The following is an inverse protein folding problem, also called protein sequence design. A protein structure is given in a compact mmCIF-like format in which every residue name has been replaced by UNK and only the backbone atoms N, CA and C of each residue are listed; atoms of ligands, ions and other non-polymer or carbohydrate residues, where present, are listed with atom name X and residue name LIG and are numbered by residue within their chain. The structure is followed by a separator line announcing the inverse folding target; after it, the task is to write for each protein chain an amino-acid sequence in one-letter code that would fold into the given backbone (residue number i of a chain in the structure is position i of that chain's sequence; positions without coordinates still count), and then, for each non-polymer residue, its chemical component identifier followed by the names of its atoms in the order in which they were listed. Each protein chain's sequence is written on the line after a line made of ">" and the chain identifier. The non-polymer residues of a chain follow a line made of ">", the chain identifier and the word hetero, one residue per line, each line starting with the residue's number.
data_IF_786195185106
#
_entry.id   IF_786195185106
#
_cell.length_a   1.000
_cell.length_b   1.000
_cell.length_c   1.000
_cell.angle_alpha   90.00
_cell.angle_beta   90.00
_cell.angle_gamma   90.00
#
_symmetry.space_group_name_H-M   'P 1'
#
loop_
_entity.id
_entity.type
_entity.pdbx_description
1 polymer ?
#
# COMPACT_ATOMS: atom_id res chain seq x y z
N UNK A 1 -9.69 12.58 -9.11
CA UNK A 1 -8.41 13.42 -9.06
C UNK A 1 -6.97 11.92 -8.57
N UNK A 2 -6.80 11.37 -7.72
CA UNK A 2 -6.10 10.38 -7.81
C UNK A 2 -5.73 9.13 -8.71
N UNK A 3 -7.20 8.69 -8.71
CA UNK A 3 -7.04 8.06 -10.28
C UNK A 3 -6.50 7.99 -11.40
N UNK A 4 -6.35 9.90 -11.65
CA UNK A 4 -6.24 10.10 -13.27
C UNK A 4 -4.61 10.07 -13.50
N UNK A 5 -4.06 10.71 -12.05
CA UNK A 5 -2.58 10.61 -11.79
C UNK A 5 -2.04 10.02 -11.99
N UNK A 6 -2.40 8.88 -11.16
CA UNK A 6 -2.06 6.87 -11.19
C UNK A 6 -2.34 6.31 -12.53
N UNK A 7 -3.10 6.45 -13.55
CA UNK A 7 -3.05 6.40 -14.67
C UNK A 7 -2.00 6.47 -15.82
N UNK A 8 -1.66 8.27 -15.74
CA UNK A 8 -0.69 8.97 -16.32
C UNK A 8 0.27 8.68 -15.91
N UNK A 9 0.70 7.88 -15.13
CA UNK A 9 2.09 7.60 -14.30
C UNK A 9 2.90 6.19 -13.99
N UNK A 10 2.03 4.95 -14.11
CA UNK A 10 2.01 3.71 -13.45
C UNK A 10 2.94 3.23 -14.56
N UNK A 11 3.38 3.66 -15.49
CA UNK A 11 3.77 2.82 -16.65
C UNK A 11 5.65 3.75 -16.87
N UNK A 12 5.64 4.46 -16.04
CA UNK A 12 6.83 4.79 -15.29
C UNK A 12 7.39 4.16 -14.37
N UNK A 13 7.25 3.73 -14.05
CA UNK A 13 7.60 2.88 -12.71
C UNK A 13 7.43 1.32 -12.88
N UNK A 14 8.50 0.49 -12.48
CA UNK A 14 8.46 -0.86 -12.75
C UNK A 14 7.39 -1.74 -11.94
N UNK A 15 6.64 -1.00 -11.07
CA UNK A 15 4.99 -1.34 -9.82
C UNK A 15 4.75 -0.39 -10.18
N UNK A 16 3.24 -0.46 -9.19
CA UNK A 16 2.37 0.77 -9.35
C UNK A 16 1.41 -0.03 -8.72
N UNK A 17 0.88 0.97 -7.54
CA UNK A 17 -0.68 0.49 -6.59
C UNK A 17 -1.38 1.85 -6.61
N UNK A 18 -2.67 1.70 -6.95
CA UNK A 18 -3.76 2.35 -6.40
C UNK A 18 -4.59 2.00 -5.88
N UNK A 19 -4.73 2.78 -4.14
CA UNK A 19 -5.72 2.22 -2.90
C UNK A 19 -6.70 3.56 -2.50
N UNK A 20 -7.70 3.15 -3.08
CA UNK A 20 -8.77 4.33 -2.67
C UNK A 20 -9.77 4.14 -1.30
N UNK A 21 -10.64 4.66 -1.28
CA UNK A 21 -11.80 4.63 -0.45
C UNK A 21 -10.92 4.02 1.37
N UNK A 22 -9.85 4.25 1.50
CA UNK A 22 -8.74 4.13 2.63
C UNK A 22 -9.74 4.07 3.86
N UNK A 23 -10.05 5.14 3.87
CA UNK A 23 -10.47 5.66 5.59
C UNK A 23 -12.14 4.75 5.60
N UNK A 24 -12.73 4.66 4.60
CA UNK A 24 -13.89 3.26 4.75
C UNK A 24 -13.29 1.61 4.81
N UNK A 25 -12.29 1.43 4.14
CA UNK A 25 -12.16 0.13 3.98
C UNK A 25 -11.49 -0.17 5.37
N UNK A 26 -10.78 0.83 6.14
CA UNK A 26 -9.69 0.55 7.48
C UNK A 26 -10.50 0.39 8.37
N UNK A 27 -12.24 0.86 8.17
CA UNK A 27 -13.31 0.81 9.28
C UNK A 27 -13.72 -0.67 9.53
N UNK A 28 -13.30 -1.16 8.27
CA UNK A 28 -14.08 -2.95 7.84
C UNK A 28 -13.06 -3.90 8.62
N UNK A 29 -14.13 -4.97 9.37
CA UNK A 29 -13.34 -6.43 9.71
C UNK A 29 -11.86 -6.31 8.75
N UNK A 30 -10.90 -6.69 8.54
CA UNK A 30 -9.72 -6.99 7.60
C UNK A 30 -9.36 -6.13 6.78
N UNK A 31 -10.21 -5.07 7.03
CA UNK A 31 -9.99 -4.10 5.93
C UNK A 31 -8.57 -3.21 5.48
N UNK A 32 -8.07 -3.14 6.33
CA UNK A 32 -6.55 -2.61 6.55
C UNK A 32 -5.95 -3.82 5.70
N UNK A 33 -6.36 -5.07 6.34
CA UNK A 33 -5.19 -6.11 5.79
C UNK A 33 -5.69 -6.40 4.41
N UNK A 34 -6.74 -6.33 3.77
CA UNK A 34 -6.98 -6.38 2.31
C UNK A 34 -6.46 -5.68 1.90
N UNK A 35 -5.91 -3.92 2.05
CA UNK A 35 -5.19 -3.25 1.39
C UNK A 35 -3.95 -3.77 1.40
N UNK A 36 -3.29 -4.20 2.29
CA UNK A 36 -1.86 -4.51 2.47
C UNK A 36 -1.67 -6.17 1.59
N UNK A 37 -2.91 -6.39 1.10
CA UNK A 37 -2.50 -7.84 0.37
C UNK A 37 -2.37 -7.40 -0.71
N UNK A 38 -3.30 -6.21 -0.88
CA UNK A 38 -3.57 -5.86 -2.79
C UNK A 38 -2.26 -4.73 -3.11
N UNK A 39 -1.58 -4.21 -2.07
CA UNK A 39 -0.38 -3.24 -2.33
C UNK A 39 0.75 -4.49 -2.20
N UNK A 40 0.74 -5.17 -2.13
CA UNK A 40 1.93 -6.48 -1.94
C UNK A 40 1.91 -6.80 -3.09
N UNK A 41 0.35 -6.94 -3.59
CA UNK A 41 0.00 -7.97 -4.90
C UNK A 41 0.50 -7.31 -5.96
N UNK A 42 0.46 -5.91 -5.95
CA UNK A 42 0.90 -4.90 -6.80
C UNK A 42 1.87 -4.83 -7.08
N UNK A 43 2.92 -4.88 -5.78
CA UNK A 43 4.46 -4.52 -5.89
C UNK A 43 5.37 -5.42 -6.40
N UNK A 44 4.71 -6.31 -5.70
CA UNK A 44 5.99 -7.91 -5.87
C UNK A 44 5.00 -8.87 -6.85
N UNK A 45 4.13 -8.71 -7.79
CA UNK A 45 3.60 -9.36 -9.35
C UNK A 45 3.32 -11.01 -8.25
N UNK A 46 1.96 -10.82 -7.88
CA UNK A 46 1.48 -12.11 -7.70
C UNK A 46 1.83 -13.24 -7.03
N UNK A 47 3.31 -13.68 -7.21
CA UNK A 47 4.14 -15.02 -6.38
C UNK A 47 4.48 -14.90 -5.77
N UNK A 48 5.25 -13.90 -4.89
CA UNK A 48 6.12 -13.38 -3.79
C UNK A 48 5.09 -12.62 -2.57
N UNK A 49 4.13 -12.54 -1.87
CA UNK A 49 3.28 -12.10 -1.15
C UNK A 49 3.88 -12.96 -0.21
N UNK A 50 3.97 -14.65 -0.21
CA UNK A 50 3.25 -15.05 1.10
C UNK A 50 2.70 -14.69 1.85
N UNK A 51 1.72 -15.62 2.82
CA UNK A 51 0.70 -15.17 3.79
C UNK A 51 1.34 -14.08 4.40
N UNK A 52 -0.04 -13.44 4.75
CA UNK A 52 0.22 -12.17 5.95
C UNK A 52 -1.26 -12.90 6.78
N UNK A 53 -1.04 -12.56 8.10
CA UNK A 53 -2.44 -12.97 8.81
C UNK A 53 -2.81 -12.17 9.84
N UNK A 54 -2.03 -10.84 9.60
CA UNK A 54 -2.13 -10.23 10.68
C UNK A 54 -2.11 -8.53 9.92
N UNK A 55 -2.30 -7.46 10.18
CA UNK A 55 -1.99 -5.93 9.80
C UNK A 55 -0.35 -5.83 10.35
N UNK A 56 0.18 -6.10 11.33
CA UNK A 56 1.86 -5.98 11.64
C UNK A 56 2.32 -6.46 10.71
N UNK A 57 2.28 -8.03 10.77
CA UNK A 57 3.15 -9.05 9.50
C UNK A 57 2.97 -8.24 8.21
N UNK A 58 1.57 -7.58 7.65
CA UNK A 58 1.29 -6.95 6.58
C UNK A 58 2.34 -5.42 6.27
N UNK A 59 2.59 -4.73 7.39
CA UNK A 59 3.49 -3.49 7.36
C UNK A 59 4.91 -3.77 7.14
N UNK A 60 5.27 -5.03 7.76
CA UNK A 60 6.35 -5.06 7.84
C UNK A 60 7.35 -5.95 6.15
N UNK A 61 5.90 -6.50 6.13
CA UNK A 61 6.37 -6.97 4.28
C UNK A 61 6.32 -6.21 3.28
N UNK A 62 5.28 -4.69 3.99
CA UNK A 62 5.39 -3.60 2.84
C UNK A 62 6.42 -2.83 2.60
N UNK A 63 6.96 -2.57 3.97
CA UNK A 63 8.59 -1.86 4.65
C UNK A 63 9.40 -2.57 3.57
N UNK A 64 9.62 -4.18 3.64
CA UNK A 64 10.45 -5.05 3.16
C UNK A 64 10.15 -4.79 1.45
N UNK A 65 9.23 -5.01 0.87
CA UNK A 65 9.21 -4.41 -0.76
C UNK A 65 9.48 -3.30 -1.12
N UNK A 66 9.18 -2.16 -0.78
CA UNK A 66 9.35 -0.98 -0.89
C UNK A 66 11.30 -0.36 -0.91
N UNK A 67 11.57 -1.14 0.05
CA UNK A 67 13.28 -1.01 0.18
C UNK A 67 13.91 -1.68 -1.17
N UNK A 68 13.39 -2.74 -2.00
CA UNK A 68 13.79 -3.65 -3.02
C UNK A 68 12.91 -3.02 -4.61
N UNK A 69 12.39 -2.72 -4.06
CA UNK A 69 10.96 -2.16 -5.24
C UNK A 69 10.83 -0.85 -5.50
N UNK A 70 11.57 -0.20 -6.46
CA UNK A 70 10.69 1.35 -6.83
C UNK A 70 9.37 1.04 -7.91
N UNK A 71 8.31 2.10 -6.68
CA UNK A 71 6.72 1.34 -6.95
C UNK A 71 6.45 3.23 -7.21
N UNK A 72 5.26 3.33 -7.97
CA UNK A 72 4.38 3.99 -7.73
C UNK A 72 3.44 4.10 -6.65
N UNK A 73 2.89 4.69 -5.38
CA UNK A 73 1.65 4.17 -5.04
C UNK A 73 0.79 5.55 -4.43
N UNK A 74 -0.53 5.62 -4.89
CA UNK A 74 -1.14 6.90 -5.13
C UNK A 74 -2.26 6.11 -3.80
N UNK A 75 -2.46 6.55 -2.61
CA UNK A 75 -3.16 6.73 -1.92
C UNK A 75 -4.28 7.80 -1.64
N UNK A 76 -5.68 7.12 -1.72
CA UNK A 76 -6.72 8.05 -2.23
C UNK A 76 -7.60 8.05 -0.70
N UNK A 77 -8.24 8.87 -0.47
CA UNK A 77 -9.14 9.08 1.07
C UNK A 77 -8.86 8.33 1.97
N UNK A 78 -7.91 8.77 2.60
CA UNK A 78 -6.94 8.78 4.20
C UNK A 78 -7.74 9.48 5.32
N UNK A 79 -8.40 8.58 5.95
CA UNK A 79 -8.79 9.81 7.62
C UNK A 79 -7.91 9.99 8.65
N UNK A 80 -6.45 9.31 9.03
CA UNK A 80 -5.42 10.03 9.78
C UNK A 80 -4.35 8.90 9.10
N UNK A 81 -3.49 9.58 10.03
CA UNK A 81 -1.96 8.73 9.64
C UNK A 81 -1.53 7.50 10.51
N UNK A 82 -2.87 6.61 11.40
CA UNK A 82 -2.28 5.24 11.50
C UNK A 82 -2.91 4.62 10.39
N UNK A 83 -3.25 4.81 9.48
CA UNK A 83 -3.59 4.31 7.75
C UNK A 83 -2.82 4.65 7.40
N UNK A 84 -1.80 5.36 7.22
CA UNK A 84 -0.37 5.68 6.13
C UNK A 84 0.60 4.51 7.10
N UNK A 85 0.62 4.71 8.35
CA UNK A 85 1.65 3.99 8.91
C UNK A 85 1.44 2.44 9.01
N UNK A 86 -0.25 1.85 8.90
CA UNK A 86 -0.65 0.33 9.08
C UNK A 86 -0.03 0.12 7.28
N UNK A 87 -0.44 1.01 6.25
CA UNK A 87 -0.22 0.50 5.08
C UNK A 87 1.61 0.32 4.45
N UNK A 88 2.32 1.57 4.89
CA UNK A 88 3.43 1.80 4.10
C UNK A 88 4.74 1.86 5.77
N UNK A 89 4.16 1.68 6.58
CA UNK A 89 5.15 1.51 8.13
C UNK A 89 5.55 3.19 7.96
N UNK A 90 6.19 2.96 9.56
CA UNK A 90 6.62 4.60 10.23
C UNK A 90 8.02 5.01 9.27
N UNK A 91 8.64 3.88 8.60
CA UNK A 91 9.75 4.38 8.07
C UNK A 91 9.67 4.80 6.49
N UNK A 92 8.64 4.75 5.80
CA UNK A 92 7.96 5.02 4.74
C UNK A 92 7.29 6.51 5.22
N UNK A 93 6.26 6.96 5.83
CA UNK A 93 5.82 8.33 6.33
C UNK A 93 6.45 8.96 6.81
N UNK A 94 8.15 9.07 7.67
CA UNK A 94 8.56 9.82 7.90
C UNK A 94 9.16 10.41 6.34
N UNK A 95 8.80 11.08 5.67
CA UNK A 95 9.46 12.43 4.94
C UNK A 95 9.62 13.66 5.04
N UNK A 96 10.52 14.30 6.23
CA UNK A 96 10.53 15.33 6.66
C UNK A 96 10.52 16.46 5.76
#
# INVERSE_FOLDING_TARGET
>A
LAQFIYNSNKQKFGSSSYLEEIGKHSKQSDGLLGLQKQLLTDILGGNNIGSISNVSAGTRKVEDALLVKRALIILDDIDGHDQLDALLGTRASRTQ
#
